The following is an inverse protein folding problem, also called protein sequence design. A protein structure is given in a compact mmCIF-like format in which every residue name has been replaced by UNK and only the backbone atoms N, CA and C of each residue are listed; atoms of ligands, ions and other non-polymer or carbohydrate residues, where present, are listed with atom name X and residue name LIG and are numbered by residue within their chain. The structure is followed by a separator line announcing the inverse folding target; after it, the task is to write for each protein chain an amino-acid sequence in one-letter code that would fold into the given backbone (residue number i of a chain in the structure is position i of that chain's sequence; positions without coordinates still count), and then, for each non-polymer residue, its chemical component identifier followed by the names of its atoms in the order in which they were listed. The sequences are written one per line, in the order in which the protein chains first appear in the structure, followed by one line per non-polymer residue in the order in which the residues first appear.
data_IF_962538752863
#
_entry.id   IF_962538752863
#
_cell.length_a   1.000
_cell.length_b   1.000
_cell.length_c   1.000
_cell.angle_alpha   90.00
_cell.angle_beta   90.00
_cell.angle_gamma   90.00
#
_symmetry.space_group_name_H-M   'P 1'
#
loop_
_entity.id
_entity.type
_entity.pdbx_description
1 polymer ?
#
# COMPACT_ATOMS: atom_id res chain seq x y z
N UNK A 1 7.57 5.25 0.92
CA UNK A 1 8.03 3.71 0.08
C UNK A 1 7.52 4.03 -1.35
N UNK A 2 6.20 3.75 -2.06
CA UNK A 2 6.54 3.90 -3.29
C UNK A 2 7.22 5.15 -3.94
N UNK A 3 6.62 6.45 -3.58
CA UNK A 3 7.41 7.50 -4.03
C UNK A 3 8.98 7.33 -3.92
N UNK A 4 9.64 7.13 -2.92
CA UNK A 4 11.10 7.07 -2.22
C UNK A 4 11.41 5.72 -3.74
N UNK A 5 10.87 5.04 -3.90
CA UNK A 5 11.70 4.10 -5.13
C UNK A 5 10.70 4.41 -6.33
N UNK A 6 10.65 5.92 -6.26
CA UNK A 6 10.40 6.52 -7.94
C UNK A 6 9.06 6.41 -8.19
N UNK A 7 8.51 5.63 -8.10
CA UNK A 7 6.66 5.17 -8.65
C UNK A 7 6.00 6.47 -8.34
N UNK A 8 5.56 7.55 -9.39
CA UNK A 8 4.77 8.50 -8.27
C UNK A 8 3.25 7.79 -9.60
N UNK A 9 2.52 7.95 -8.68
CA UNK A 9 1.08 7.95 -9.20
C UNK A 9 0.46 8.53 -10.02
N UNK A 10 0.66 9.88 -10.30
CA UNK A 10 0.41 10.43 -11.40
C UNK A 10 1.09 10.33 -12.26
N UNK A 11 2.43 9.97 -12.34
CA UNK A 11 3.00 9.55 -14.25
C UNK A 11 2.41 8.54 -14.49
N UNK A 12 2.15 7.32 -13.43
CA UNK A 12 1.40 6.14 -13.89
C UNK A 12 -0.33 6.37 -14.54
N UNK A 13 -0.72 7.34 -13.54
CA UNK A 13 -2.24 7.74 -14.51
C UNK A 13 -1.94 8.25 -15.74
N UNK A 14 -0.97 8.73 -16.32
CA UNK A 14 -0.72 9.38 -17.56
C UNK A 14 -0.81 8.03 -18.65
N UNK A 15 -0.34 6.81 -18.05
CA UNK A 15 -0.12 5.81 -18.70
C UNK A 15 -1.27 4.64 -18.63
N UNK A 16 -2.16 5.28 -18.41
CA UNK A 16 -3.39 4.50 -18.24
C UNK A 16 -3.36 3.56 -17.18
N UNK A 17 -2.77 4.04 -16.01
CA UNK A 17 -2.44 2.96 -15.07
C UNK A 17 -2.87 3.02 -13.92
N UNK A 18 -3.48 2.65 -12.65
CA UNK A 18 -4.02 2.96 -11.59
C UNK A 18 -3.68 1.97 -10.66
N UNK A 19 -3.64 2.36 -9.01
CA UNK A 19 -3.64 1.23 -7.93
C UNK A 19 -4.91 1.70 -7.58
N UNK A 20 -5.89 0.98 -7.03
CA UNK A 20 -6.78 1.15 -6.33
C UNK A 20 -7.32 -0.18 -5.38
N UNK A 21 -7.61 0.10 -4.20
CA UNK A 21 -7.83 -0.74 -2.92
C UNK A 21 -9.00 -1.85 -3.08
N UNK A 22 -8.45 -2.91 -3.48
CA UNK A 22 -9.62 -4.05 -3.58
C UNK A 22 -10.21 -4.50 -2.31
N UNK A 23 -9.37 -4.23 -1.08
CA UNK A 23 -9.70 -4.89 0.47
C UNK A 23 -8.96 -4.50 1.50
N UNK A 24 -9.27 -4.00 2.27
CA UNK A 24 -8.83 -3.19 3.93
C UNK A 24 -9.11 -3.99 4.90
N UNK A 25 -8.27 -4.83 5.75
CA UNK A 25 -8.82 -5.14 6.79
C UNK A 25 -8.17 -4.31 8.00
N UNK A 26 -8.93 -4.09 9.29
CA UNK A 26 -7.96 -3.16 10.03
C UNK A 26 -8.66 -3.46 11.65
N UNK A 27 -7.54 -3.80 12.30
CA UNK A 27 -7.74 -4.39 13.59
C UNK A 27 -6.93 -3.00 14.27
N UNK A 28 -8.26 -2.93 15.53
CA UNK A 28 -7.59 -1.15 16.23
C UNK A 28 -7.38 -1.72 17.34
N UNK A 29 -6.42 -1.77 18.14
CA UNK A 29 -6.05 -2.54 19.33
C UNK A 29 -5.97 -1.61 20.43
N UNK A 30 -5.19 -0.03 19.99
CA UNK A 30 -4.97 0.51 21.25
C UNK A 30 -5.15 2.17 20.47
N UNK A 31 -6.47 2.49 21.31
CA UNK A 31 -6.61 4.43 21.02
C UNK A 31 -5.33 4.98 20.76
N UNK A 32 -5.35 6.03 19.94
CA UNK A 32 -4.31 7.22 19.60
C UNK A 32 -5.26 8.28 21.04
N UNK A 33 -5.07 9.31 21.14
CA UNK A 33 -5.01 10.67 21.53
C UNK A 33 -4.71 11.50 20.56
N UNK A 34 -5.10 12.91 21.12
CA UNK A 34 -4.57 13.96 21.14
C UNK A 34 -3.04 14.24 20.95
N UNK A 35 -2.79 15.12 19.65
CA UNK A 35 -1.28 15.15 20.10
C UNK A 35 -0.64 13.63 19.85
N UNK A 36 -0.95 12.54 19.89
CA UNK A 36 -0.22 11.60 19.72
C UNK A 36 1.29 11.36 18.53
N UNK A 37 2.38 11.40 18.28
CA UNK A 37 3.13 10.85 17.02
C UNK A 37 3.16 9.68 16.71
N UNK A 38 2.52 9.76 15.89
CA UNK A 38 2.12 8.26 14.93
C UNK A 38 3.42 7.98 14.18
N UNK A 39 3.52 6.96 14.05
CA UNK A 39 4.77 6.48 13.09
C UNK A 39 3.64 5.04 11.86
N UNK A 40 3.84 5.04 10.53
CA UNK A 40 3.48 4.05 9.90
C UNK A 40 4.67 3.31 9.43
N UNK A 41 4.42 2.00 10.21
CA UNK A 41 4.90 1.46 9.37
C UNK A 41 4.85 0.13 8.15
N UNK A 42 5.63 0.36 7.12
CA UNK A 42 4.36 -0.32 5.67
C UNK A 42 5.80 -1.26 5.41
N UNK A 43 4.82 -2.41 5.15
CA UNK A 43 5.62 -3.52 3.90
C UNK A 43 5.19 -4.31 3.30
N UNK A 44 5.89 -4.21 1.94
CA UNK A 44 4.71 -5.77 1.50
C UNK A 44 4.60 -7.15 1.56
N UNK A 45 3.90 -7.82 1.55
CA UNK A 45 3.96 -8.88 2.19
C UNK A 45 3.56 -10.37 1.16
N UNK A 46 3.09 -9.70 -0.03
CA UNK A 46 2.70 -10.66 -1.12
C UNK A 46 3.07 -9.51 -2.00
N UNK A 47 3.29 -10.09 -3.10
CA UNK A 47 3.13 -9.39 -4.96
C UNK A 47 2.92 -10.38 -5.87
N UNK A 48 1.56 -10.54 -6.54
CA UNK A 48 1.01 -11.47 -7.28
C UNK A 48 0.76 -10.50 -8.75
N UNK A 49 0.46 -11.05 -9.77
CA UNK A 49 0.85 -10.69 -10.94
C UNK A 49 -0.45 -9.16 -11.31
N UNK A 50 -1.05 -8.67 -10.45
CA UNK A 50 -1.51 -7.88 -10.67
C UNK A 50 -2.12 -7.26 -9.59
N UNK A 51 -1.86 -7.44 -8.64
CA UNK A 51 -1.89 -6.98 -6.94
C UNK A 51 -0.78 -7.45 -6.46
N UNK A 52 -0.67 -6.06 -4.77
CA UNK A 52 -0.02 -6.32 -3.83
C UNK A 52 -0.52 -6.29 -2.56
N UNK A 53 -0.20 -7.19 -1.39
CA UNK A 53 -0.58 -7.07 -0.29
C UNK A 53 0.23 -5.96 0.79
N UNK A 54 -0.06 -5.40 1.69
CA UNK A 54 0.91 -4.25 1.68
C UNK A 54 0.12 -4.48 3.62
N UNK A 55 1.48 -4.93 5.06
CA UNK A 55 0.97 -5.03 6.12
C UNK A 55 1.61 -3.61 6.47
N UNK A 56 0.44 -2.73 7.45
CA UNK A 56 0.91 -1.61 8.01
C UNK A 56 0.49 -1.96 9.13
N UNK A 57 1.49 -1.14 10.37
CA UNK A 57 1.18 -1.25 11.46
C UNK A 57 1.90 0.50 11.89
N UNK A 58 0.79 0.48 12.52
CA UNK A 58 0.72 1.74 13.63
C UNK A 58 1.29 1.43 14.92
N UNK A 59 1.81 2.74 15.10
CA UNK A 59 2.74 2.62 16.41
C UNK A 59 3.26 4.12 17.12
N UNK A 60 3.10 4.78 18.38
CA UNK A 60 3.03 5.46 18.99
C UNK A 60 4.08 5.96 19.57
N UNK A 61 4.39 6.81 19.94
CA UNK A 61 6.18 7.62 19.99
C UNK A 61 6.49 6.52 21.40
N UNK A 62 5.46 5.56 22.24
CA UNK A 62 5.93 4.78 23.74
C UNK A 62 6.15 3.10 22.55
N UNK A 63 5.91 3.10 21.22
CA UNK A 63 6.29 1.76 20.47
C UNK A 63 4.84 0.70 20.90
N UNK A 64 3.63 1.59 21.86
CA UNK A 64 2.25 0.91 21.74
C UNK A 64 1.89 0.60 20.24
N UNK A 65 1.30 -0.39 19.83
CA UNK A 65 0.19 -0.90 18.51
C UNK A 65 -0.47 -0.26 18.71
N UNK A 66 -1.19 0.71 17.66
CA UNK A 66 -2.39 1.32 17.97
C UNK A 66 -3.35 0.53 16.68
N UNK A 67 -3.33 0.58 15.75
CA UNK A 67 -3.99 -0.95 15.15
C UNK A 67 -2.93 -1.25 13.79
N UNK A 68 -2.94 -2.51 13.09
CA UNK A 68 -2.95 -3.13 12.09
C UNK A 68 -3.83 -2.98 11.27
N UNK A 69 -2.98 -2.84 9.89
CA UNK A 69 -3.83 -2.97 8.44
C UNK A 69 -3.29 -3.63 7.54
N UNK A 70 -3.97 -4.76 7.30
CA UNK A 70 -4.26 -5.57 5.36
C UNK A 70 -4.76 -5.13 4.63
N UNK A 71 -3.74 -4.18 3.54
CA UNK A 71 -4.22 -3.90 2.26
C UNK A 71 -4.06 -4.24 1.23
N UNK A 72 -4.59 -4.88 0.10
CA UNK A 72 -4.94 -5.40 -1.20
C UNK A 72 -4.98 -4.17 -2.04
N UNK A 73 -3.95 -4.21 -3.08
CA UNK A 73 -3.95 -3.11 -3.71
C UNK A 73 -3.93 -3.67 -5.21
N UNK A 74 -4.56 -3.09 -6.20
CA UNK A 74 -4.99 -3.84 -7.46
C UNK A 74 -4.60 -2.91 -8.21
N UNK A 75 -3.68 -3.13 -9.63
CA UNK A 75 -3.38 -2.48 -10.66
C UNK A 75 -4.48 -2.50 -12.11
N UNK A 76 -5.19 -1.38 -12.16
CA UNK A 76 -5.94 -1.45 -13.20
C UNK A 76 -5.47 -0.75 -14.54
N UNK A 77 -6.17 -1.16 -15.78
CA UNK A 77 -6.53 -0.01 -16.64
C UNK A 77 -7.11 0.79 -16.87
N UNK A 78 -6.96 2.32 -16.66
CA UNK A 78 -8.12 3.21 -16.59
C UNK A 78 -9.14 3.47 -17.40
N UNK A 79 -8.61 3.45 -18.67
CA UNK A 79 -9.14 3.43 -19.71
C UNK A 79 -10.61 2.22 -19.94
N UNK A 80 -9.96 1.21 -19.44
CA UNK A 80 -10.83 0.31 -19.19
C UNK A 80 -11.95 -0.27 -18.29
N UNK A 81 -11.33 0.14 -16.95
CA UNK A 81 -11.76 -0.05 -15.27
C UNK A 81 -11.44 -1.45 -15.25
N UNK A 82 -10.75 -2.42 -15.50
CA UNK A 82 -10.43 -3.83 -15.15
C UNK A 82 -9.03 -3.65 -14.95
N UNK A 83 -8.94 -4.77 -14.22
CA UNK A 83 -7.50 -5.17 -13.63
C UNK A 83 -6.49 -5.74 -15.02
N UNK A 84 -5.18 -5.01 -14.76
CA UNK A 84 -4.22 -5.16 -15.35
C UNK A 84 -2.75 -5.83 -15.07
N UNK A 85 -1.85 -5.97 -15.42
CA UNK A 85 -0.20 -6.20 -14.67
C UNK A 85 0.35 -5.58 -14.02
N UNK A 86 1.14 -5.74 -13.34
CA UNK A 86 1.51 -5.32 -12.31
C UNK A 86 3.08 -4.31 -12.87
N UNK A 87 3.51 -3.55 -13.05
CA UNK A 87 4.47 -2.52 -13.94
C UNK A 87 5.56 -3.59 -13.58
N UNK A 88 6.50 -4.35 -14.38
CA UNK A 88 7.92 -5.10 -14.19
C UNK A 88 8.37 -4.42 -13.43
N UNK A 89 9.11 -3.00 -13.51
CA UNK A 89 9.57 -2.12 -12.20
C UNK A 89 9.12 -2.28 -10.97
N UNK A 90 7.85 -2.31 -10.63
CA UNK A 90 7.29 -2.42 -9.09
C UNK A 90 7.79 -4.04 -8.88
N UNK A 91 6.92 -4.90 -9.84
CA UNK A 91 7.94 -6.28 -9.06
C UNK A 91 9.06 -6.74 -9.40
N UNK A 92 9.96 -6.39 -10.00
CA UNK A 92 11.47 -5.76 -9.68
C UNK A 92 12.24 -5.58 -8.65
N UNK A 93 11.23 -4.70 -7.85
CA UNK A 93 11.76 -3.57 -6.61
C UNK A 93 11.12 -4.41 -5.56
N UNK A 94 10.13 -4.95 -5.46
CA UNK A 94 9.02 -5.64 -4.26
C UNK A 94 9.25 -7.71 -4.34
N UNK A 95 9.86 -8.26 -5.86
CA UNK A 95 9.89 -9.18 -4.82
C UNK A 95 11.30 -9.46 -4.48
N UNK A 96 11.06 -9.55 -2.93
CA UNK A 96 12.76 -10.09 -2.41
C UNK A 96 12.02 -11.69 -1.52
#
# INVERSE_FOLDING_TARGET
MLREKGFEQQKLREENLAFVVRKMTIDYLYPAKLDDLLTVETKITHVQHTSLTFLHRLINQQRKEICTAEIIIVSIDTSKMKPTRLPESIVAEFKQ
#
